data_IF_379664935148
#
_entry.id   IF_379664935148
#
_cell.length_a   1.000
_cell.length_b   1.000
_cell.length_c   1.000
_cell.angle_alpha   90.00
_cell.angle_beta   90.00
_cell.angle_gamma   90.00
#
_symmetry.space_group_name_H-M   'P 1'
#
loop_
_entity.id
_entity.type
_entity.pdbx_description
1 polymer ?
#
# COMPACT_ATOMS: atom_id res chain seq x y z
N UNK A 1 -4.41 -19.21 7.50
CA UNK A 1 -3.81 -19.58 8.38
C UNK A 1 -2.94 -18.48 8.51
N UNK A 2 -1.81 -17.48 8.59
CA UNK A 2 -0.90 -17.01 8.79
C UNK A 2 -1.87 -15.95 8.69
N UNK A 3 -2.96 -15.03 7.98
CA UNK A 3 -4.06 -14.18 8.49
C UNK A 3 -4.35 -14.51 9.30
N UNK A 4 -5.03 -15.55 10.17
CA UNK A 4 -5.85 -15.66 11.52
C UNK A 4 -4.78 -15.86 12.65
N UNK A 5 -3.42 -15.61 12.27
CA UNK A 5 -2.51 -16.16 13.72
C UNK A 5 -2.07 -14.49 13.91
N UNK A 6 -1.83 -13.45 12.40
CA UNK A 6 -1.60 -12.01 12.51
C UNK A 6 -2.50 -11.13 13.53
N UNK A 7 -3.62 -11.70 13.85
CA UNK A 7 -4.66 -10.90 14.81
C UNK A 7 -4.08 -11.34 16.46
N UNK A 8 -3.33 -12.43 16.41
CA UNK A 8 -3.09 -13.06 18.09
C UNK A 8 -1.47 -12.41 18.16
N UNK A 9 -1.01 -12.39 17.34
CA UNK A 9 0.45 -11.80 17.45
C UNK A 9 0.73 -10.52 18.04
N UNK A 10 2.23 -9.39 18.55
CA UNK A 10 1.78 -8.41 18.51
C UNK A 10 2.27 -7.75 17.18
N UNK A 11 2.43 -6.32 17.17
CA UNK A 11 2.87 -5.43 16.01
C UNK A 11 4.14 -5.27 16.07
N UNK A 12 4.94 -5.88 16.79
CA UNK A 12 6.38 -5.99 16.67
C UNK A 12 6.83 -7.49 15.87
N UNK A 13 6.06 -8.66 16.35
CA UNK A 13 6.57 -9.97 15.98
C UNK A 13 5.51 -9.65 13.91
N UNK A 14 4.73 -8.82 14.22
CA UNK A 14 4.16 -8.67 12.55
C UNK A 14 5.45 -8.26 11.59
N UNK A 15 6.15 -6.91 12.32
CA UNK A 15 6.95 -5.87 11.57
C UNK A 15 8.41 -6.83 11.61
N UNK A 16 8.73 -7.68 12.77
CA UNK A 16 10.57 -8.05 12.47
C UNK A 16 10.43 -9.52 11.87
N UNK A 17 9.21 -10.14 11.52
CA UNK A 17 9.53 -11.84 11.13
C UNK A 17 8.37 -12.25 10.25
N UNK A 18 7.29 -11.71 10.66
CA UNK A 18 6.22 -11.87 9.52
C UNK A 18 6.79 -11.25 8.14
N UNK A 19 6.74 -10.20 8.09
CA UNK A 19 6.61 -9.08 6.93
C UNK A 19 8.17 -9.24 6.39
N UNK A 20 9.48 -9.91 6.76
CA UNK A 20 10.10 -10.41 6.19
C UNK A 20 10.22 -11.74 5.70
N UNK A 21 9.65 -12.61 6.20
CA UNK A 21 9.12 -13.86 5.80
C UNK A 21 8.15 -13.47 4.12
N UNK A 22 7.17 -12.89 4.44
CA UNK A 22 6.10 -12.48 3.28
C UNK A 22 7.26 -11.93 2.03
N UNK A 23 8.25 -10.98 2.48
CA UNK A 23 9.14 -10.61 1.53
C UNK A 23 9.78 -11.77 0.81
N UNK A 24 10.32 -12.27 1.20
CA UNK A 24 10.79 -13.27 0.39
C UNK A 24 9.69 -14.42 -0.52
N UNK A 25 8.38 -14.83 0.48
CA UNK A 25 7.77 -15.62 -0.25
C UNK A 25 6.88 -14.67 -1.45
N UNK A 26 7.08 -13.60 -2.11
CA UNK A 26 6.52 -12.47 -2.95
C UNK A 26 7.44 -12.81 -4.32
N UNK A 27 8.57 -13.29 -4.31
CA UNK A 27 9.70 -13.67 -4.62
C UNK A 27 9.73 -15.11 -5.14
N UNK A 28 8.64 -16.58 -4.72
CA UNK A 28 9.09 -17.45 -4.90
C UNK A 28 8.84 -18.16 -6.51
N UNK A 29 9.11 -19.20 -6.69
CA UNK A 29 9.13 -19.84 -8.04
C UNK A 29 7.56 -20.19 -8.33
N UNK A 30 7.21 -20.93 -7.09
CA UNK A 30 5.23 -21.31 -7.74
C UNK A 30 4.37 -19.77 -7.43
N UNK A 31 3.56 -19.36 -8.56
CA UNK A 31 3.17 -18.04 -8.25
C UNK A 31 1.70 -17.78 -7.38
N UNK A 32 1.25 -19.28 -7.41
CA UNK A 32 0.27 -19.49 -5.74
C UNK A 32 0.69 -18.91 -4.52
N UNK A 33 2.16 -19.37 -4.52
CA UNK A 33 2.81 -18.89 -3.04
C UNK A 33 3.10 -17.30 -3.46
N UNK A 34 3.32 -16.61 -4.00
CA UNK A 34 3.21 -15.18 -4.08
C UNK A 34 2.17 -14.75 -4.51
N UNK A 35 1.00 -14.69 -4.87
CA UNK A 35 0.05 -14.20 -5.06
C UNK A 35 -0.58 -14.41 -3.40
N UNK A 36 -0.36 -15.43 -2.94
CA UNK A 36 -1.04 -15.35 -1.45
C UNK A 36 -0.13 -14.41 -0.53
N UNK A 37 1.13 -14.74 -0.30
CA UNK A 37 2.32 -13.49 -0.18
C UNK A 37 1.73 -12.32 -0.08
N UNK A 38 1.05 -11.71 -1.01
CA UNK A 38 1.19 -10.34 -1.62
C UNK A 38 -0.64 -10.45 -0.35
N UNK A 39 -1.18 -10.91 -0.42
CA UNK A 39 -2.44 -10.91 0.25
C UNK A 39 -2.50 -10.78 1.76
N UNK A 40 -1.13 -12.28 2.10
CA UNK A 40 -1.30 -12.12 3.65
C UNK A 40 -0.42 -10.59 4.11
N UNK A 41 0.44 -10.30 3.28
CA UNK A 41 1.36 -9.12 3.19
C UNK A 41 0.25 -7.68 3.75
N UNK A 42 -0.65 -7.61 2.54
CA UNK A 42 -1.33 -6.73 2.67
C UNK A 42 -2.50 -6.73 4.14
N UNK A 43 -2.87 -7.95 4.22
CA UNK A 43 -3.50 -8.31 5.68
C UNK A 43 -2.78 -7.74 6.75
N UNK A 44 -1.58 -8.55 6.76
CA UNK A 44 -1.05 -8.01 8.25
C UNK A 44 -0.83 -6.85 8.14
N UNK A 45 0.06 -5.93 7.28
CA UNK A 45 0.42 -4.38 7.40
C UNK A 45 -1.30 -3.71 7.60
N UNK A 46 -2.24 -4.21 7.17
CA UNK A 46 -3.81 -3.50 7.63
C UNK A 46 -3.88 -3.71 9.45
N UNK A 47 -3.62 -4.67 10.12
CA UNK A 47 -3.96 -5.04 11.49
C UNK A 47 -2.92 -4.39 12.57
N UNK A 48 -1.40 -3.75 12.20
CA UNK A 48 -0.74 -2.93 12.78
C UNK A 48 -1.25 -1.40 13.29
N UNK A 49 -0.92 -1.94 14.55
CA UNK A 49 -1.92 -0.24 15.16
C UNK A 49 -0.40 0.27 15.22
N UNK A 50 0.55 0.18 15.48
CA UNK A 50 1.76 1.05 16.52
C UNK A 50 3.07 0.18 15.14
N UNK A 51 3.46 1.70 15.41
CA UNK A 51 4.62 1.64 14.40
C UNK A 51 6.36 2.13 15.50
N UNK A 52 7.51 1.48 15.32
CA UNK A 52 8.23 1.76 15.87
C UNK A 52 9.24 2.85 15.10
N UNK A 53 9.80 3.78 15.70
CA UNK A 53 10.83 4.68 15.00
C UNK A 53 11.42 3.69 13.92
N UNK A 54 12.07 3.15 14.15
CA UNK A 54 12.89 2.19 13.71
C UNK A 54 12.06 1.59 11.86
N UNK A 55 10.62 1.99 12.25
CA UNK A 55 9.97 0.89 11.19
C UNK A 55 9.04 2.49 10.19
N UNK A 56 9.74 3.25 10.63
CA UNK A 56 8.50 4.64 10.02
C UNK A 56 8.77 4.34 8.43
N UNK A 57 9.89 4.20 7.97
CA UNK A 57 10.52 4.26 6.83
C UNK A 57 10.15 2.60 5.82
N UNK A 58 9.40 1.99 6.60
CA UNK A 58 9.25 0.40 6.39
C UNK A 58 8.52 0.34 4.65
N UNK A 59 7.17 1.32 4.40
CA UNK A 59 6.76 1.30 3.08
C UNK A 59 7.78 2.11 1.79
N UNK A 60 8.10 2.72 2.19
CA UNK A 60 9.30 3.58 1.01
C UNK A 60 10.14 3.18 0.51
N UNK A 61 11.24 1.98 1.89
CA UNK A 61 12.21 1.33 1.59
C UNK A 61 12.24 -0.27 1.62
N UNK A 62 11.25 -0.44 1.97
CA UNK A 62 11.03 -1.78 1.82
C UNK A 62 10.08 -2.86 1.25
N UNK A 63 8.52 -2.35 1.58
CA UNK A 63 7.41 -2.61 0.94
C UNK A 63 7.15 -2.48 -0.29
N UNK A 64 7.47 -1.22 -0.59
CA UNK A 64 6.93 -0.12 -1.94
C UNK A 64 7.72 -0.65 -3.01
N UNK A 65 9.07 -0.95 -2.91
CA UNK A 65 10.27 -1.12 -3.74
C UNK A 65 9.79 -2.86 -4.38
N UNK A 66 9.26 -3.75 -3.57
CA UNK A 66 9.12 -5.11 -4.01
C UNK A 66 7.21 -5.03 -4.44
N UNK A 67 6.09 -4.61 -4.23
CA UNK A 67 5.39 -4.36 -4.55
C UNK A 67 5.03 -3.43 -6.16
N UNK A 68 6.11 -2.57 -6.19
CA UNK A 68 5.95 -1.91 -7.92
C UNK A 68 7.04 -2.89 -8.76
N UNK A 69 6.82 -4.18 -8.28
CA UNK A 69 7.42 -4.97 -9.40
C UNK A 69 6.45 -5.97 -9.67
N UNK A 70 4.88 -6.13 -8.57
CA UNK A 70 4.33 -6.84 -9.01
C UNK A 70 3.55 -7.06 -10.34
N UNK A 71 3.23 -5.85 -10.65
CA UNK A 71 2.12 -5.68 -12.01
C UNK A 71 2.76 -5.98 -13.03
N UNK A 72 4.37 -6.35 -13.07
CA UNK A 72 5.20 -7.13 -14.40
C UNK A 72 4.94 -8.32 -14.26
N UNK A 73 4.51 -9.34 -12.89
CA UNK A 73 4.47 -10.49 -13.05
C UNK A 73 3.94 -11.48 -14.00
N UNK A 74 4.70 -12.25 -15.00
CA UNK A 74 4.50 -13.21 -15.64
C UNK A 74 2.72 -13.76 -15.75
N UNK A 75 2.63 -14.08 -14.16
CA UNK A 75 1.25 -14.50 -13.89
C UNK A 75 0.29 -13.55 -13.65
N UNK A 76 -0.83 -14.17 -14.29
CA UNK A 76 -2.22 -13.57 -13.95
C UNK A 76 -2.52 -13.41 -12.83
N UNK A 77 -2.77 -14.72 -12.28
CA UNK A 77 -2.92 -14.72 -10.87
C UNK A 77 -2.40 -14.38 -9.69
N UNK A 78 -1.40 -13.51 -9.96
CA UNK A 78 -0.66 -12.74 -8.69
C UNK A 78 -0.65 -10.99 -9.19
N UNK A 79 -0.86 -10.90 -10.48
CA UNK A 79 -1.16 -9.36 -11.06
C UNK A 79 -3.07 -9.31 -10.08
N UNK A 80 -3.30 -10.07 -10.31
CA UNK A 80 -5.04 -10.41 -9.36
C UNK A 80 -4.89 -9.77 -7.76
N UNK A 81 -4.10 -11.01 -7.65
CA UNK A 81 -4.15 -10.65 -5.76
C UNK A 81 -3.00 -9.46 -5.82
N UNK A 82 -2.96 -8.46 -6.57
CA UNK A 82 -2.01 -7.24 -6.25
C UNK A 82 -3.63 -6.20 -5.90
N UNK A 83 -4.29 -6.42 -7.05
CA UNK A 83 -5.10 -5.92 -7.28
C UNK A 83 -6.62 -5.90 -6.80
N UNK A 84 -6.71 -6.92 -5.81
CA UNK A 84 -7.50 -7.24 -4.84
C UNK A 84 -6.86 -6.25 -3.47
N UNK A 85 -5.53 -6.41 -3.45
CA UNK A 85 -4.94 -5.93 -2.19
C UNK A 85 -4.42 -4.82 -2.09
N UNK A 86 -4.52 -3.64 -3.41
CA UNK A 86 -3.54 -2.86 -3.69
C UNK A 86 -4.14 -1.79 -2.68
N UNK A 87 -5.18 -2.04 -2.55
CA UNK A 87 -6.24 -0.62 -1.86
C UNK A 87 -6.19 -0.48 0.07
N UNK A 88 -5.24 -1.60 0.37
CA UNK A 88 -5.28 -1.92 1.56
C UNK A 88 -3.85 -1.63 2.06
N UNK A 89 -3.18 -1.52 0.85
CA UNK A 89 -1.47 -1.26 0.87
C UNK A 89 -1.40 0.11 0.90
N UNK A 90 -1.97 0.79 0.12
CA UNK A 90 -2.20 2.15 -0.05
C UNK A 90 -3.05 2.96 1.39
N UNK A 91 -4.00 2.65 1.65
CA UNK A 91 -4.77 2.85 3.19
C UNK A 91 -3.62 2.46 4.70
N UNK A 92 -3.17 1.32 4.44
CA UNK A 92 -1.81 0.97 5.61
C UNK A 92 -0.70 1.82 4.94
N UNK A 93 -0.29 2.17 3.68
CA UNK A 93 0.84 3.08 3.86
C UNK A 93 0.83 4.60 4.22
N UNK A 94 -0.50 5.23 4.20
CA UNK A 94 -1.35 6.27 4.99
C UNK A 94 -0.91 6.53 6.28
N UNK A 95 -1.40 5.34 6.81
CA UNK A 95 -1.60 5.19 8.35
C UNK A 95 -0.21 4.97 8.91
N UNK A 96 0.68 4.69 8.11
CA UNK A 96 2.03 4.64 9.00
C UNK A 96 2.63 6.14 8.57
N UNK A 97 2.62 6.89 7.82
CA UNK A 97 2.93 8.21 7.67
C UNK A 97 1.94 8.98 8.64
N UNK A 98 0.80 8.69 9.13
CA UNK A 98 0.23 9.78 9.45
C UNK A 98 0.75 9.53 11.46
N UNK A 99 1.10 7.93 11.40
CA UNK A 99 1.29 7.33 13.05
C UNK A 99 2.83 8.10 12.98
N UNK A 100 3.52 7.61 12.03
CA UNK A 100 4.68 8.65 12.45
C UNK A 100 5.39 9.78 12.65
N UNK A 101 4.31 10.89 11.94
CA UNK A 101 4.58 12.10 12.29
C UNK A 101 3.47 12.71 13.58
N UNK A 102 2.68 11.38 13.93
CA UNK A 102 2.31 12.07 15.27
C UNK A 102 3.20 11.99 16.58
N UNK A 103 3.94 10.82 16.23
CA UNK A 103 4.75 10.70 16.84
C UNK A 103 5.81 11.58 16.91
N UNK A 104 6.31 12.02 15.88
CA UNK A 104 7.16 13.04 15.81
C UNK A 104 7.14 14.46 16.61
N UNK A 105 5.48 14.51 16.39
CA UNK A 105 4.86 15.91 16.84
C UNK A 105 4.95 15.71 18.20
N UNK A 106 4.60 14.78 19.30
CA UNK A 106 4.73 14.42 20.43
C UNK A 106 5.78 15.18 21.07
N UNK A 107 6.75 14.18 20.48
CA UNK A 107 8.20 14.86 20.92
C UNK A 107 8.61 16.06 20.88
N UNK A 108 8.17 17.01 19.88
CA UNK A 108 8.76 18.10 19.38
C UNK A 108 7.32 19.14 20.12
N UNK A 109 6.64 18.34 20.98
CA UNK A 109 5.48 19.46 21.55
C UNK A 109 5.93 19.69 23.18
N UNK A 110 7.28 18.99 23.52
CA UNK A 110 7.87 19.30 24.41
C UNK A 110 8.49 20.58 24.46
N UNK A 111 8.88 20.60 23.26
CA UNK A 111 9.57 22.21 23.12
C UNK A 111 8.45 23.57 22.56
N UNK A 112 8.94 24.66 22.85
CA UNK A 112 8.50 25.62 22.35
C UNK A 112 8.06 25.60 20.63
N UNK A 113 7.00 25.97 20.01
CA UNK A 113 6.68 25.71 19.07
C UNK A 113 7.50 26.47 18.03
N UNK A 114 8.64 26.35 17.39
CA UNK A 114 9.77 26.36 16.58
C UNK A 114 9.31 26.13 15.26
N UNK A 115 10.27 26.79 14.44
CA UNK A 115 10.79 26.24 12.99
C UNK A 115 10.68 24.61 12.49
N UNK A 116 11.07 24.05 13.74
CA UNK A 116 11.06 22.98 13.53
C UNK A 116 9.74 22.21 13.10
N UNK A 117 8.24 22.62 13.43
CA UNK A 117 7.40 22.18 13.49
C UNK A 117 7.05 22.30 11.91
N UNK A 118 7.12 23.33 11.39
CA UNK A 118 6.60 24.07 9.49
C UNK A 118 7.73 22.63 9.27
N UNK A 119 8.76 22.81 9.29
CA UNK A 119 9.65 21.62 8.49
C UNK A 119 8.75 20.38 8.65
N UNK A 120 8.52 19.89 9.46
CA UNK A 120 7.52 18.28 9.99
C UNK A 120 6.17 18.12 9.22
N UNK A 121 5.37 19.38 9.29
CA UNK A 121 4.33 19.59 8.04
C UNK A 121 4.67 19.16 7.06
N UNK A 122 5.61 20.19 6.61
CA UNK A 122 6.19 19.96 4.79
C UNK A 122 6.89 19.04 4.18
N UNK A 123 7.27 18.24 5.18
CA UNK A 123 8.16 16.62 4.97
C UNK A 123 6.89 15.61 4.83
N UNK A 124 5.68 16.17 5.52
CA UNK A 124 4.62 15.19 5.41
C UNK A 124 3.71 15.43 4.52
N UNK A 125 3.56 16.26 3.60
CA UNK A 125 2.58 16.89 2.48
C UNK A 125 3.76 16.23 1.20
N UNK A 126 4.91 16.19 1.38
CA UNK A 126 6.37 16.11 0.74
C UNK A 126 6.02 14.43 0.35
N UNK A 127 6.04 13.84 1.18
CA UNK A 127 5.90 12.13 1.63
C UNK A 127 4.66 11.52 1.09
N UNK A 128 3.07 12.53 1.56
CA UNK A 128 2.00 12.07 1.19
C UNK A 128 2.03 11.86 -0.08
N UNK A 129 2.57 13.00 -1.26
CA UNK A 129 2.33 13.43 -2.43
C UNK A 129 3.19 12.03 -3.19
N UNK A 130 4.43 11.64 -2.65
CA UNK A 130 5.01 10.45 -3.38
C UNK A 130 4.09 9.28 -3.17
N UNK A 131 3.23 9.14 -1.91
CA UNK A 131 2.83 8.14 -1.83
C UNK A 131 1.39 7.65 -3.18
N UNK A 132 0.93 9.05 -2.75
CA UNK A 132 -0.12 9.52 -4.38
C UNK A 132 0.33 9.06 -5.32
N UNK A 133 1.92 9.49 -6.02
CA UNK A 133 2.08 8.95 -7.13
C UNK A 133 2.71 7.35 -7.68
N UNK A 134 3.19 6.73 -6.14
CA UNK A 134 3.48 5.53 -6.48
C UNK A 134 2.48 4.72 -6.33
N UNK A 135 0.97 4.54 -5.63
CA UNK A 135 0.23 4.08 -5.88
C UNK A 135 -1.14 4.39 -7.41
N UNK A 136 -0.79 5.42 -7.76
CA UNK A 136 -1.07 6.02 -8.65
C UNK A 136 -0.67 5.46 -10.26
N UNK A 137 0.57 5.47 -10.34
CA UNK A 137 1.49 4.11 -11.08
C UNK A 137 0.70 3.22 -10.94
N UNK A 138 0.87 2.16 -9.79
CA UNK A 138 0.54 1.01 -9.78
C UNK A 138 -1.21 0.67 -10.35
N UNK A 139 -1.80 1.84 -9.83
CA UNK A 139 -3.49 1.81 -10.20
C UNK A 139 -3.53 1.87 -12.00
N UNK A 140 -2.45 2.67 -12.39
CA UNK A 140 -2.46 2.98 -13.70
C UNK A 140 -1.95 1.73 -14.57
N UNK A 141 -1.41 0.75 -14.17
CA UNK A 141 -0.72 -0.51 -14.74
C UNK A 141 -1.52 -1.52 -14.59
N UNK A 142 -2.76 -1.47 -13.50
CA UNK A 142 -3.50 -2.96 -13.54
C UNK A 142 -5.17 -2.48 -13.85
N UNK A 143 -5.05 -0.82 -14.39
CA UNK A 143 -6.52 -0.51 -15.40
C UNK A 143 -5.73 -0.79 -16.59
N UNK A 144 -4.85 -0.64 -16.90
CA UNK A 144 -4.36 -0.85 -18.23
C UNK A 144 -3.51 -2.36 -18.31
N UNK A 145 -4.10 -3.35 -18.01
CA UNK A 145 -3.35 -4.57 -18.05
C UNK A 145 -4.23 -5.43 -19.19
N UNK A 146 -3.03 -6.31 -19.82
CA UNK A 146 -4.08 -6.80 -21.09
C UNK A 146 -5.01 -8.19 -20.41
N UNK A 147 -4.81 -8.11 -19.37
CA UNK A 147 -6.22 -9.72 -18.76
C UNK A 147 -7.12 -8.56 -18.11
N UNK A 148 -8.51 -9.17 -18.24
CA UNK A 148 -9.76 -8.85 -18.09
C UNK A 148 -10.07 -9.22 -16.50
N UNK A 149 -9.46 -10.38 -16.07
CA UNK A 149 -9.61 -10.43 -15.01
C UNK A 149 -8.72 -9.42 -13.93
N UNK A 150 -7.74 -9.03 -14.32
CA UNK A 150 -6.90 -8.03 -13.18
C UNK A 150 -7.86 -6.90 -13.35
N UNK A 151 -8.29 -6.29 -14.32
CA UNK A 151 -8.73 -4.94 -14.16
C UNK A 151 -10.10 -5.52 -13.11
N UNK A 152 -10.93 -6.16 -13.70
CA UNK A 152 -12.13 -7.10 -12.77
C UNK A 152 -11.88 -6.60 -11.26
N UNK A 153 -10.96 -7.42 -10.72
CA UNK A 153 -10.83 -7.58 -9.77
C UNK A 153 -10.06 -6.12 -9.09
N UNK A 154 -9.68 -5.16 -9.83
CA UNK A 154 -9.02 -4.21 -9.14
C UNK A 154 -10.65 -3.09 -8.89
N UNK A 155 -11.44 -3.28 -9.98
CA UNK A 155 -12.42 -2.47 -9.59
C UNK A 155 -13.50 -3.08 -8.64
N UNK A 156 -13.26 -4.31 -8.51
CA UNK A 156 -14.14 -5.06 -7.53
C UNK A 156 -14.08 -4.64 -6.16
N UNK A 157 -12.84 -5.12 -5.69
CA UNK A 157 -11.95 -5.15 -4.35
C UNK A 157 -11.46 -3.69 -4.07
N UNK A 158 -10.90 -2.72 -5.04
CA UNK A 158 -9.96 -1.70 -4.88
C UNK A 158 -10.04 -0.11 -4.99
N UNK A 159 -10.90 -0.04 -6.11
CA UNK A 159 -11.12 1.11 -6.67
C UNK A 159 -12.33 1.66 -5.68
N UNK A 160 -12.86 1.64 -4.82
CA UNK A 160 -13.83 2.76 -4.21
C UNK A 160 -12.97 3.46 -2.94
N UNK A 161 -12.07 2.17 -2.15
CA UNK A 161 -11.13 2.53 -1.42
C UNK A 161 -10.12 4.24 -1.50
N UNK A 162 -9.87 3.44 -2.86
CA UNK A 162 -9.08 4.20 -3.92
C UNK A 162 -9.17 5.46 -4.10
N UNK A 163 -10.60 5.91 -4.35
CA UNK A 163 -10.80 6.74 -4.73
C UNK A 163 -11.19 8.21 -3.28
N UNK A 164 -11.37 7.53 -2.05
CA UNK A 164 -11.02 7.47 -0.68
C UNK A 164 -9.40 8.31 -0.62
N UNK A 165 -8.76 7.02 -0.82
CA UNK A 165 -7.35 7.61 -0.29
C UNK A 165 -6.92 8.65 -1.51
N UNK A 166 -7.25 8.69 -2.78
CA UNK A 166 -6.53 9.68 -3.24
C UNK A 166 -7.17 11.56 -3.34
N UNK A 167 -8.10 10.82 -2.66
CA UNK A 167 -9.68 12.20 -2.14
C UNK A 167 -10.34 12.04 -3.77
N UNK A 168 -11.68 13.33 -3.95
CA UNK A 168 -12.64 13.20 -5.07
C UNK A 168 -11.68 14.00 -6.32
N UNK A 169 -11.32 14.64 -6.38
CA UNK A 169 -10.47 15.57 -7.80
C UNK A 169 -9.61 14.08 -8.15
N UNK A 170 -8.37 13.84 -7.52
CA UNK A 170 -7.62 13.04 -8.23
C UNK A 170 -7.71 11.11 -8.56
N UNK A 171 -8.92 10.84 -7.35
CA UNK A 171 -9.56 9.85 -7.93
C UNK A 171 -10.52 9.74 -8.91
N UNK A 172 -11.14 11.29 -9.55
CA UNK A 172 -11.47 11.33 -11.10
C UNK A 172 -10.25 11.34 -12.15
N UNK A 173 -9.29 11.63 -12.04
CA UNK A 173 -8.47 12.07 -13.08
C UNK A 173 -8.10 10.02 -13.06
N UNK A 174 -7.51 9.58 -12.02
CA UNK A 174 -6.72 8.43 -12.18
C UNK A 174 -7.59 7.66 -12.69
N UNK A 175 -8.97 7.03 -11.73
CA UNK A 175 -9.91 6.05 -11.79
C UNK A 175 -10.52 6.14 -13.07
N UNK A 176 -11.54 7.05 -12.89
CA UNK A 176 -12.81 7.90 -13.91
C UNK A 176 -12.25 7.51 -15.47
N UNK A 177 -11.24 7.99 -15.52
CA UNK A 177 -10.65 8.24 -16.98
C UNK A 177 -10.35 7.03 -17.79
N UNK A 178 -9.86 5.93 -16.73
CA UNK A 178 -9.41 4.57 -17.17
C UNK A 178 -10.40 3.48 -16.93
N UNK A 179 -11.39 3.91 -16.06
CA UNK A 179 -12.83 3.02 -16.13
C UNK A 179 -13.84 3.20 -17.54
N UNK A 180 -13.54 5.01 -17.86
CA UNK A 180 -14.68 4.90 -19.20
C UNK A 180 -14.06 4.28 -20.16
N UNK A 181 -12.29 3.90 -20.62
CA UNK A 181 -11.86 3.57 -21.60
C UNK A 181 -12.22 1.86 -21.62
N UNK A 182 -11.82 1.57 -20.07
CA UNK A 182 -12.24 -0.19 -20.20
C UNK A 182 -13.89 -0.45 -20.16
N UNK A 183 -14.42 0.56 -20.21
CA UNK A 183 -16.23 -0.05 -20.44
C UNK A 183 -16.74 0.06 -21.74
N UNK A 184 -15.54 0.95 -22.78
CA UNK A 184 -15.59 1.36 -24.21
C UNK A 184 -15.12 0.31 -24.57
N UNK A 185 -14.29 -0.67 -24.45
CA UNK A 185 -13.58 -1.65 -24.65
C UNK A 185 -14.47 -2.98 -24.97
N UNK A 186 -15.45 -3.25 -25.66
CA UNK A 186 -16.34 -4.03 -26.44
C UNK A 186 -15.95 -5.93 -26.82
#
# INVERSE_FOLDING_TARGET
MMRTIANYVSDCSILERIVPFLHLLIKDKWPSVRAEAIRTLSFCLSVIRKVPRSDFNLFPEYILPVILMVPKDIDVQVRVALAESVAELALSSHRFLELAQLQMNQEAAGDEPSGVQYQIYGTYDNELHQLHETFQSIVVHLLSDNDSNVKRAFLTHSAGKLCTFFGAQKAKEVILSHMITFLNDK
#
